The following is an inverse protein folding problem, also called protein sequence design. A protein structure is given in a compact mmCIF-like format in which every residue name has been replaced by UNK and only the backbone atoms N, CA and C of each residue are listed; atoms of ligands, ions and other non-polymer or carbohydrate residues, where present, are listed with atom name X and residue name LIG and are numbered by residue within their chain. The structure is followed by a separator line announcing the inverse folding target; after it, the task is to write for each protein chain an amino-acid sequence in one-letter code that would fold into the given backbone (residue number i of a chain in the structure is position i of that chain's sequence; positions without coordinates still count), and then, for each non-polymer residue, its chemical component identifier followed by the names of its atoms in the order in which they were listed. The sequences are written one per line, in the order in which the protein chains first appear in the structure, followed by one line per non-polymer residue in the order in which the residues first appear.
data_IF_757644325210
#
_entry.id   IF_757644325210
#
_cell.length_a   1.000
_cell.length_b   1.000
_cell.length_c   1.000
_cell.angle_alpha   90.00
_cell.angle_beta   90.00
_cell.angle_gamma   90.00
#
_symmetry.space_group_name_H-M   'P 1'
#
loop_
_entity.id
_entity.type
_entity.pdbx_description
1 polymer ?
#
# COMPACT_ATOMS: atom_id res chain seq x y z
N UNK A 1 22.49 26.12 -45.49
CA UNK A 1 22.17 27.38 -45.29
C UNK A 1 21.63 27.97 -44.79
N UNK A 2 22.12 28.45 -43.59
CA UNK A 2 21.41 29.08 -42.24
C UNK A 2 21.20 28.24 -41.19
N UNK A 3 21.68 28.48 -40.06
CA UNK A 3 22.67 28.66 -38.78
C UNK A 3 22.64 27.76 -37.81
N UNK A 4 23.76 27.80 -37.15
CA UNK A 4 23.71 27.32 -35.55
C UNK A 4 24.05 28.70 -34.95
N UNK A 5 23.33 28.69 -33.85
CA UNK A 5 23.12 29.83 -33.22
C UNK A 5 24.14 29.10 -31.45
N UNK A 6 25.09 30.06 -31.28
CA UNK A 6 25.98 29.94 -30.15
C UNK A 6 25.20 30.90 -29.35
N UNK A 7 24.80 30.32 -27.97
CA UNK A 7 24.78 30.67 -27.00
C UNK A 7 25.77 31.89 -26.04
N UNK A 8 26.27 32.95 -25.71
CA UNK A 8 26.90 33.43 -25.05
C UNK A 8 26.86 33.33 -23.24
N UNK A 9 27.65 33.17 -22.80
CA UNK A 9 27.84 32.78 -21.44
C UNK A 9 28.65 34.38 -20.71
N UNK A 10 27.16 35.07 -20.81
CA UNK A 10 27.41 35.94 -19.48
C UNK A 10 25.93 35.97 -18.82
N UNK A 11 25.93 36.05 -17.72
CA UNK A 11 25.45 36.98 -16.37
C UNK A 11 25.48 35.92 -15.29
N UNK A 12 26.40 36.04 -14.81
CA UNK A 12 27.14 35.96 -13.10
C UNK A 12 27.29 37.22 -12.64
N UNK A 13 26.70 37.76 -11.96
CA UNK A 13 26.73 38.76 -10.92
C UNK A 13 25.24 39.35 -10.63
N UNK A 14 24.63 39.17 -9.23
CA UNK A 14 24.07 40.29 -8.02
C UNK A 14 23.29 39.55 -7.26
N UNK A 15 23.69 38.71 -6.25
CA UNK A 15 23.06 38.55 -4.91
C UNK A 15 23.22 39.68 -4.25
N UNK A 16 21.43 40.18 -3.25
CA UNK A 16 21.52 41.36 -2.83
C UNK A 16 22.14 40.70 -0.99
N UNK A 17 23.39 41.95 -0.70
CA UNK A 17 23.84 41.06 0.74
C UNK A 17 22.79 41.60 2.06
N UNK A 18 22.45 40.67 3.28
CA UNK A 18 21.56 40.30 4.12
C UNK A 18 22.48 41.86 4.70
N UNK A 19 21.36 42.44 5.64
CA UNK A 19 21.49 43.15 6.65
C UNK A 19 21.97 42.67 8.30
N UNK A 20 22.78 43.39 8.91
CA UNK A 20 23.12 42.36 10.18
C UNK A 20 21.73 42.33 11.21
N UNK A 21 22.31 41.49 12.37
CA UNK A 21 21.39 40.61 13.39
C UNK A 21 21.09 41.90 14.15
N UNK A 22 19.75 42.40 14.77
CA UNK A 22 19.26 42.87 15.56
C UNK A 22 18.96 41.71 16.90
N UNK A 23 19.20 41.73 17.90
CA UNK A 23 18.71 40.62 18.78
C UNK A 23 17.91 41.43 19.61
N UNK A 24 16.24 41.07 19.38
CA UNK A 24 15.56 41.29 19.99
C UNK A 24 14.90 39.99 20.46
N UNK A 25 14.99 39.79 22.21
CA UNK A 25 14.44 38.45 22.26
C UNK A 25 13.07 38.06 22.18
N UNK A 26 12.43 37.59 21.49
CA UNK A 26 11.19 36.41 21.11
C UNK A 26 11.00 35.46 22.45
N UNK A 27 10.27 35.68 23.21
CA UNK A 27 9.52 35.13 24.30
C UNK A 27 9.25 33.62 23.44
N UNK A 28 9.80 32.69 24.15
CA UNK A 28 9.10 31.38 23.65
C UNK A 28 7.70 31.51 24.28
N UNK A 29 6.66 31.33 22.94
CA UNK A 29 5.43 30.95 22.92
C UNK A 29 5.07 30.41 21.40
N UNK A 30 5.83 29.15 21.12
CA UNK A 30 5.64 28.40 20.11
C UNK A 30 4.33 28.04 20.44
N UNK A 31 3.09 28.57 19.33
CA UNK A 31 2.12 28.16 19.16
C UNK A 31 1.79 26.67 19.04
N UNK A 32 1.66 25.55 19.39
CA UNK A 32 1.90 24.33 19.74
C UNK A 32 1.17 24.05 17.86
N UNK A 33 2.00 23.65 16.73
CA UNK A 33 1.53 23.93 15.70
C UNK A 33 0.87 22.27 15.88
N UNK A 34 -0.73 22.88 15.52
CA UNK A 34 -1.48 21.36 15.92
C UNK A 34 -0.90 20.23 14.61
N UNK A 35 -0.64 19.48 14.55
CA UNK A 35 -0.47 18.05 14.10
C UNK A 35 -1.59 17.89 13.53
N UNK A 36 -1.74 18.33 12.01
CA UNK A 36 -3.04 17.74 11.20
C UNK A 36 -2.87 16.26 11.72
N UNK A 37 -4.06 15.66 11.66
CA UNK A 37 -4.53 14.60 11.87
C UNK A 37 -5.23 14.38 10.53
N UNK A 38 -4.22 13.66 10.04
CA UNK A 38 -4.84 12.98 8.19
C UNK A 38 -6.05 12.10 8.32
N UNK A 39 -6.74 11.46 9.36
CA UNK A 39 -7.30 9.95 9.48
C UNK A 39 -9.40 10.61 9.79
N UNK A 40 -9.15 11.87 10.57
CA UNK A 40 -9.80 12.63 11.18
C UNK A 40 -10.57 13.73 9.92
N UNK A 41 -11.64 13.69 9.16
CA UNK A 41 -12.28 14.45 8.39
C UNK A 41 -13.62 13.82 7.59
N UNK A 42 -13.82 14.55 6.33
CA UNK A 42 -14.80 14.68 5.72
C UNK A 42 -14.87 14.29 3.89
N UNK A 43 -15.49 13.52 3.79
CA UNK A 43 -15.58 13.33 2.01
C UNK A 43 -16.19 14.56 1.39
N UNK A 44 -15.43 15.19 0.37
CA UNK A 44 -15.99 16.30 -0.43
C UNK A 44 -15.76 16.09 -1.71
N UNK A 45 -17.07 16.83 -2.31
CA UNK A 45 -16.59 16.21 -3.99
C UNK A 45 -15.35 17.29 -4.43
N UNK A 46 -14.99 16.26 -5.33
CA UNK A 46 -13.85 17.02 -6.30
C UNK A 46 -14.05 17.10 -8.08
N UNK A 47 -14.16 18.00 -8.32
CA UNK A 47 -14.28 18.37 -9.75
C UNK A 47 -13.02 17.84 -10.31
N UNK A 48 -12.00 17.69 -10.10
CA UNK A 48 -11.14 17.74 -10.79
C UNK A 48 -10.49 15.83 -11.05
N UNK A 49 -11.35 15.08 -10.30
CA UNK A 49 -11.47 13.69 -10.32
C UNK A 49 -12.28 13.21 -10.96
N UNK A 50 -12.30 11.62 -12.25
CA UNK A 50 -10.66 10.84 -11.86
C UNK A 50 -9.51 11.48 -12.21
N UNK A 51 -8.62 10.98 -12.04
CA UNK A 51 -6.63 11.00 -11.73
C UNK A 51 -6.45 10.30 -13.45
N UNK A 52 -7.15 9.08 -13.10
CA UNK A 52 -6.82 8.06 -14.51
C UNK A 52 -7.77 7.51 -14.42
N UNK A 53 -8.15 6.74 -15.49
CA UNK A 53 -9.15 5.87 -16.01
C UNK A 53 -9.10 4.37 -16.21
N UNK A 54 -10.24 3.51 -16.63
CA UNK A 54 -9.91 2.27 -17.53
C UNK A 54 -9.21 2.01 -18.48
N UNK A 55 -9.14 3.32 -19.46
CA UNK A 55 -8.73 3.75 -20.51
C UNK A 55 -7.09 4.52 -20.61
N UNK A 56 -6.90 5.01 -19.22
CA UNK A 56 -5.77 5.60 -19.29
C UNK A 56 -4.53 4.92 -18.50
N UNK A 57 -4.79 3.62 -17.49
CA UNK A 57 -4.24 2.72 -17.15
C UNK A 57 -4.52 1.41 -17.08
N UNK A 58 -3.24 1.05 -17.41
CA UNK A 58 -3.04 -0.28 -18.23
C UNK A 58 -3.24 -1.44 -16.54
N UNK A 59 -2.59 -0.88 -15.98
CA UNK A 59 -2.46 -1.60 -14.21
C UNK A 59 -3.96 -1.87 -13.80
N UNK A 60 -5.01 -1.55 -14.05
CA UNK A 60 -6.79 -2.22 -13.79
C UNK A 60 -6.44 -3.13 -13.91
N UNK A 61 -6.80 -4.33 -13.09
CA UNK A 61 -7.35 -5.60 -13.33
C UNK A 61 -8.71 -5.66 -14.12
N UNK A 62 -8.63 -6.73 -14.71
CA UNK A 62 -10.19 -7.24 -15.31
C UNK A 62 -11.46 -6.61 -14.78
N UNK A 63 -11.44 -7.64 -13.22
CA UNK A 63 -12.52 -7.78 -12.70
C UNK A 63 -12.53 -6.15 -11.89
N UNK A 64 -11.46 -5.40 -11.64
CA UNK A 64 -11.99 -3.84 -11.06
C UNK A 64 -12.47 -2.93 -11.96
N UNK A 65 -12.36 -3.06 -13.11
CA UNK A 65 -12.82 -2.28 -14.05
C UNK A 65 -14.50 -2.19 -14.54
N UNK A 66 -15.12 -1.63 -13.44
CA UNK A 66 -16.57 -1.31 -13.30
C UNK A 66 -17.21 -0.67 -14.45
N UNK A 67 -16.27 0.40 -14.92
CA UNK A 67 -16.99 1.07 -16.58
C UNK A 67 -17.23 -0.34 -17.54
N UNK A 68 -16.17 -0.90 -17.45
CA UNK A 68 -16.23 -2.26 -18.87
C UNK A 68 -17.23 -2.86 -18.60
N UNK A 69 -17.67 -3.26 -17.05
CA UNK A 69 -19.08 -4.40 -16.70
C UNK A 69 -20.16 -3.78 -16.28
N UNK A 70 -20.15 -1.76 -16.96
CA UNK A 70 -22.17 -1.77 -17.15
C UNK A 70 -22.11 -0.71 -16.54
N UNK A 71 -21.61 -0.86 -15.43
CA UNK A 71 -21.58 0.75 -13.90
C UNK A 71 -21.67 2.00 -14.87
N UNK A 72 -23.13 2.50 -14.44
CA UNK A 72 -23.43 3.71 -14.98
C UNK A 72 -23.12 5.07 -14.51
N UNK A 73 -22.90 5.24 -13.36
CA UNK A 73 -22.61 6.29 -12.76
C UNK A 73 -21.41 6.53 -12.22
N UNK A 74 -20.67 7.71 -12.73
CA UNK A 74 -19.42 7.72 -12.61
C UNK A 74 -19.00 8.83 -10.89
N UNK A 75 -20.16 9.41 -10.36
CA UNK A 75 -20.03 10.28 -9.27
C UNK A 75 -18.95 9.85 -7.75
N UNK A 76 -18.68 8.28 -7.98
CA UNK A 76 -18.02 7.63 -6.85
C UNK A 76 -16.84 7.95 -7.35
N UNK A 77 -16.60 8.33 -8.51
CA UNK A 77 -15.07 8.67 -8.59
C UNK A 77 -14.24 10.15 -8.31
N UNK A 78 -15.62 10.96 -8.33
CA UNK A 78 -15.22 12.69 -8.12
C UNK A 78 -15.64 12.85 -6.21
N UNK A 79 -14.68 12.42 -5.39
CA UNK A 79 -14.20 12.49 -4.68
C UNK A 79 -12.99 12.68 -4.03
N UNK A 80 -13.21 13.47 -2.91
CA UNK A 80 -11.45 13.62 -2.16
C UNK A 80 -11.70 13.92 -0.46
N UNK A 81 -10.89 12.92 0.00
CA UNK A 81 -10.30 13.23 1.76
C UNK A 81 -10.31 14.58 1.96
N UNK A 82 -10.54 15.46 3.00
CA UNK A 82 -10.38 16.20 3.56
C UNK A 82 -10.14 16.45 5.21
N UNK A 83 -9.00 16.49 5.71
CA UNK A 83 -8.67 16.52 7.00
C UNK A 83 -9.44 17.71 7.51
N UNK A 84 -9.94 17.81 9.08
CA UNK A 84 -10.58 18.98 9.67
C UNK A 84 -9.29 19.57 9.56
N UNK A 85 -8.06 19.55 10.42
CA UNK A 85 -6.78 20.10 10.56
C UNK A 85 -6.27 20.57 9.72
N UNK A 86 -6.14 20.65 8.64
CA UNK A 86 -5.37 20.74 7.40
C UNK A 86 -6.09 20.68 5.91
N UNK A 87 -5.56 21.12 4.75
CA UNK A 87 -5.44 20.52 2.97
C UNK A 87 -4.34 20.06 2.89
N UNK A 88 -5.42 18.27 2.20
CA UNK A 88 -4.42 17.77 1.91
C UNK A 88 -3.71 17.80 0.37
N UNK A 89 -2.51 18.79 0.01
CA UNK A 89 -1.95 18.79 -1.62
C UNK A 89 -3.01 17.88 -2.10
N UNK A 90 -3.08 18.23 -3.47
CA UNK A 90 -3.54 16.96 -4.46
C UNK A 90 -2.19 16.53 -4.93
N UNK A 91 -2.31 15.39 -5.40
CA UNK A 91 -1.18 14.05 -5.69
C UNK A 91 -1.18 14.34 -6.82
N UNK A 92 0.73 15.49 -6.83
CA UNK A 92 1.34 15.31 -7.99
C UNK A 92 2.24 14.36 -8.51
N UNK A 93 2.04 13.63 -9.25
CA UNK A 93 3.24 12.48 -9.93
C UNK A 93 4.29 12.62 -10.11
N UNK A 94 4.88 13.64 -10.40
CA UNK A 94 5.58 14.10 -11.03
C UNK A 94 6.56 14.85 -9.40
N UNK A 95 6.45 15.43 -8.28
CA UNK A 95 6.57 15.96 -7.44
C UNK A 95 6.96 14.45 -6.78
N UNK A 96 5.76 13.44 -6.73
CA UNK A 96 6.17 11.82 -6.05
C UNK A 96 7.30 11.58 -6.10
N UNK A 97 7.41 11.35 -7.81
CA UNK A 97 8.59 10.54 -8.20
C UNK A 97 9.90 11.35 -7.97
N UNK A 98 10.04 12.30 -7.72
CA UNK A 98 11.33 13.28 -6.78
C UNK A 98 11.44 12.83 -5.90
N UNK A 99 10.29 12.63 -5.00
CA UNK A 99 10.95 12.33 -4.18
C UNK A 99 11.17 11.19 -3.13
N UNK A 100 10.63 9.61 -4.40
CA UNK A 100 10.92 9.04 -4.63
C UNK A 100 12.28 8.38 -4.72
N UNK A 101 12.77 9.51 -6.10
CA UNK A 101 14.05 9.06 -6.98
C UNK A 101 15.36 8.54 -6.30
N UNK A 102 15.27 7.69 -6.76
CA UNK A 102 16.77 6.54 -6.03
C UNK A 102 16.21 5.53 -4.86
N UNK A 103 14.69 5.40 -5.10
CA UNK A 103 14.45 4.80 -3.38
C UNK A 103 13.57 3.69 -4.05
N UNK A 104 13.32 2.54 -3.41
CA UNK A 104 12.32 1.58 -3.23
C UNK A 104 11.34 1.62 -2.47
N UNK A 105 10.01 0.58 -3.24
CA UNK A 105 8.94 1.10 -2.00
C UNK A 105 8.45 -0.68 -2.41
N UNK A 106 8.37 -1.20 -1.13
CA UNK A 106 7.51 -2.86 -0.79
C UNK A 106 5.88 -2.63 -0.74
N UNK A 107 4.69 -3.16 -1.62
CA UNK A 107 3.86 -3.67 -0.60
C UNK A 107 3.84 -4.97 -0.26
N UNK A 108 2.91 -5.20 0.89
CA UNK A 108 3.34 -6.99 1.35
C UNK A 108 1.87 -7.00 2.05
N UNK A 109 1.28 -7.91 1.19
CA UNK A 109 0.00 -8.41 1.94
C UNK A 109 -1.53 -9.00 0.96
N UNK A 110 -2.39 -9.05 1.32
CA UNK A 110 -3.52 -8.79 0.27
C UNK A 110 -4.03 -8.48 -0.77
N UNK A 111 -4.77 -8.71 -1.32
CA UNK A 111 -5.30 -8.25 -2.66
C UNK A 111 -5.71 -6.27 -2.53
N UNK A 112 -6.16 -5.98 -1.27
CA UNK A 112 -6.29 -4.83 -0.87
C UNK A 112 -5.13 -3.83 -1.08
N UNK A 113 -3.55 -4.47 -0.76
CA UNK A 113 -2.83 -3.82 -1.12
C UNK A 113 -2.32 -3.59 -2.23
N UNK A 114 -2.29 -4.79 -3.10
CA UNK A 114 -2.08 -4.91 -4.22
C UNK A 114 -2.76 -3.76 -5.07
N UNK A 115 -4.04 -3.56 -4.72
CA UNK A 115 -4.83 -2.74 -5.07
C UNK A 115 -4.86 -1.33 -4.93
N UNK A 116 -3.97 -1.07 -3.34
CA UNK A 116 -3.69 0.53 -3.82
C UNK A 116 -1.82 0.68 -4.74
N UNK A 117 -1.29 -0.19 -4.31
CA UNK A 117 0.29 -0.21 -5.29
C UNK A 117 -0.51 0.07 -7.07
N UNK A 118 -1.36 -0.69 -7.60
CA UNK A 118 -1.97 -0.62 -8.29
C UNK A 118 -2.64 1.15 -8.54
N UNK A 119 -3.40 1.25 -7.67
CA UNK A 119 -3.79 2.69 -7.78
C UNK A 119 -2.51 3.43 -7.91
N UNK A 120 -1.72 3.44 -7.46
CA UNK A 120 -0.02 4.39 -7.42
C UNK A 120 0.35 4.21 -8.88
N UNK A 121 0.46 2.94 -9.51
CA UNK A 121 0.78 2.80 -11.06
C UNK A 121 0.45 3.82 -12.07
N UNK A 122 -0.72 3.23 -11.59
CA UNK A 122 -2.20 4.28 -12.60
C UNK A 122 -1.63 6.17 -12.57
N UNK A 123 -1.84 6.60 -11.22
CA UNK A 123 -1.08 7.73 -10.86
C UNK A 123 -0.09 8.09 -11.39
N UNK A 124 1.11 7.40 -11.26
CA UNK A 124 2.25 8.01 -12.06
C UNK A 124 2.88 7.41 -13.50
N UNK A 125 1.62 6.99 -14.13
CA UNK A 125 1.70 6.81 -15.58
C UNK A 125 1.55 7.61 -16.36
N UNK A 126 0.64 8.99 -15.76
CA UNK A 126 0.55 10.55 -16.04
C UNK A 126 2.31 11.01 -16.50
N UNK A 127 2.93 10.61 -15.86
CA UNK A 127 4.46 11.57 -15.89
C UNK A 127 4.94 10.15 -16.84
N UNK A 128 5.39 8.90 -16.47
CA UNK A 128 6.56 7.34 -16.63
C UNK A 128 5.70 6.25 -16.73
N UNK A 129 5.60 5.15 -17.51
CA UNK A 129 5.27 3.86 -17.61
C UNK A 129 6.51 3.20 -17.04
N UNK A 130 6.35 2.28 -15.85
CA UNK A 130 7.35 1.55 -15.09
C UNK A 130 8.18 0.20 -16.49
N UNK A 131 8.98 -0.29 -15.68
CA UNK A 131 9.06 -1.47 -16.68
C UNK A 131 8.69 -2.83 -15.86
N UNK A 132 8.50 -3.90 -16.08
CA UNK A 132 8.69 -4.80 -15.49
C UNK A 132 10.30 -5.43 -15.39
N UNK A 133 11.26 -5.34 -13.39
CA UNK A 133 12.03 -5.89 -13.87
C UNK A 133 12.23 -6.98 -12.71
N UNK A 134 11.13 -7.83 -12.70
CA UNK A 134 11.04 -9.27 -11.45
C UNK A 134 11.49 -10.25 -12.13
N UNK A 135 12.24 -11.11 -11.19
CA UNK A 135 13.29 -12.05 -11.22
C UNK A 135 12.74 -13.22 -11.81
N UNK A 136 11.16 -13.47 -11.46
CA UNK A 136 10.78 -14.40 -12.09
C UNK A 136 9.25 -14.03 -12.62
N UNK A 137 8.74 -15.43 -13.70
CA UNK A 137 6.98 -15.04 -13.80
C UNK A 137 6.09 -14.49 -12.98
N UNK A 138 6.53 -14.89 -11.69
CA UNK A 138 5.49 -15.31 -10.67
C UNK A 138 4.62 -14.03 -10.83
N UNK A 139 3.25 -13.74 -11.07
CA UNK A 139 2.41 -12.68 -10.82
C UNK A 139 2.22 -12.59 -9.54
N UNK A 140 2.90 -13.13 -8.10
CA UNK A 140 2.10 -13.05 -6.57
C UNK A 140 3.59 -11.74 -6.18
N UNK A 141 4.68 -11.67 -7.41
CA UNK A 141 6.06 -11.42 -7.08
C UNK A 141 6.58 -10.33 -8.37
N UNK A 142 6.08 -9.06 -8.06
CA UNK A 142 6.45 -8.33 -9.13
C UNK A 142 7.27 -6.75 -8.66
N UNK A 143 7.84 -6.66 -9.36
CA UNK A 143 8.88 -5.45 -9.53
C UNK A 143 8.38 -4.64 -10.37
N UNK A 144 8.57 -3.04 -10.45
CA UNK A 144 8.31 -2.28 -11.39
C UNK A 144 8.89 -1.40 -11.21
N UNK A 145 10.09 -0.98 -12.37
CA UNK A 145 11.27 0.59 -12.04
C UNK A 145 10.95 1.22 -12.85
N UNK A 146 10.69 2.72 -12.40
CA UNK A 146 10.80 3.64 -13.57
C UNK A 146 12.04 4.39 -13.34
N UNK A 147 12.70 4.41 -14.63
CA UNK A 147 13.94 4.19 -14.88
C UNK A 147 14.74 5.86 -15.34
N UNK A 148 13.57 6.85 -15.55
CA UNK A 148 13.63 8.00 -15.48
C UNK A 148 14.40 8.87 -13.79
N UNK A 149 13.91 8.27 -12.62
CA UNK A 149 13.43 8.51 -11.37
C UNK A 149 14.69 7.55 -10.87
N UNK A 150 15.11 6.39 -11.19
CA UNK A 150 15.52 5.16 -10.87
C UNK A 150 14.65 5.00 -9.55
N UNK A 151 13.49 4.87 -9.70
CA UNK A 151 12.62 4.37 -8.41
C UNK A 151 12.14 2.84 -8.54
N UNK A 152 11.98 2.34 -7.89
CA UNK A 152 11.20 0.46 -7.88
C UNK A 152 10.23 0.53 -6.85
N UNK A 153 9.19 -0.17 -7.56
CA UNK A 153 8.23 -0.40 -6.78
C UNK A 153 7.92 -2.15 -6.40
N UNK A 154 7.72 -2.48 -5.71
CA UNK A 154 7.66 -4.04 -5.38
C UNK A 154 6.43 -4.55 -5.20
N UNK A 155 5.54 -5.36 -5.09
CA UNK A 155 4.82 -6.50 -4.28
C UNK A 155 5.22 -7.82 -4.20
N UNK A 156 4.75 -8.40 -2.79
CA UNK A 156 4.65 -9.62 -2.42
C UNK A 156 3.43 -10.35 -2.22
N UNK A 157 2.79 -10.92 -2.09
CA UNK A 157 1.43 -11.28 -2.07
C UNK A 157 2.09 -12.45 -0.64
N UNK A 158 1.07 -11.67 0.12
CA UNK A 158 1.23 -12.49 1.97
C UNK A 158 0.14 -12.08 2.59
N UNK A 159 -1.25 -12.99 2.21
CA UNK A 159 -2.49 -12.26 2.84
C UNK A 159 -2.13 -12.82 4.20
N UNK A 160 -1.63 -13.17 4.71
CA UNK A 160 -1.99 -13.55 6.21
C UNK A 160 -0.36 -12.88 7.00
N UNK A 161 0.69 -12.36 6.04
CA UNK A 161 1.98 -12.19 6.56
C UNK A 161 2.81 -12.80 7.21
N UNK A 162 2.14 -13.94 7.54
CA UNK A 162 3.09 -15.27 8.29
C UNK A 162 3.20 -16.63 7.49
N UNK A 163 4.06 -17.47 7.87
CA UNK A 163 4.27 -18.62 6.95
C UNK A 163 2.72 -19.01 6.42
N UNK A 164 1.83 -19.01 5.25
CA UNK A 164 1.07 -19.94 5.42
C UNK A 164 0.89 -21.06 4.54
N UNK A 165 -0.02 -22.41 4.15
CA UNK A 165 0.33 -23.11 3.32
C UNK A 165 -1.59 -23.35 3.23
N UNK A 166 -2.13 -23.43 1.82
CA UNK A 166 -3.20 -23.79 1.55
C UNK A 166 -3.48 -25.76 1.46
N UNK A 167 -4.34 -26.02 2.71
CA UNK A 167 -4.45 -27.11 3.12
C UNK A 167 -5.48 -28.03 2.35
N UNK A 168 -6.14 -27.01 1.98
CA UNK A 168 -7.63 -27.70 0.95
C UNK A 168 -8.08 -26.82 0.47
N UNK A 169 -8.17 -26.71 -0.98
CA UNK A 169 -8.71 -25.26 -1.92
C UNK A 169 -10.52 -25.58 -1.69
N UNK A 170 -11.04 -27.24 -1.31
CA UNK A 170 -12.41 -26.92 -1.08
C UNK A 170 -12.31 -26.75 -0.31
N UNK A 171 -11.90 -26.60 1.04
CA UNK A 171 -11.82 -26.29 2.74
C UNK A 171 -13.91 -26.37 3.46
N UNK A 172 -13.92 -26.30 4.26
CA UNK A 172 -15.50 -26.03 4.66
C UNK A 172 -16.34 -25.83 4.50
N UNK A 173 -15.94 -24.17 3.68
CA UNK A 173 -16.72 -23.24 2.88
C UNK A 173 -16.66 -23.04 1.76
N UNK A 174 -16.17 -23.63 0.89
CA UNK A 174 -15.62 -23.68 -0.45
C UNK A 174 -14.74 -22.48 -0.61
N UNK A 175 -14.20 -21.76 0.37
CA UNK A 175 -13.12 -20.83 -0.29
C UNK A 175 -11.95 -21.57 0.34
N UNK A 176 -11.53 -22.53 0.21
CA UNK A 176 -10.08 -22.71 1.10
C UNK A 176 -9.89 -23.14 2.46
N UNK A 177 -8.98 -23.91 2.61
CA UNK A 177 -8.91 -24.39 4.21
C UNK A 177 -7.19 -23.58 4.44
N UNK A 178 -6.51 -22.75 5.39
CA UNK A 178 -5.19 -22.65 5.21
C UNK A 178 -5.00 -22.56 6.88
N UNK A 179 -3.49 -23.68 6.52
CA UNK A 179 -2.60 -23.43 7.59
C UNK A 179 -1.75 -22.47 7.77
N UNK A 180 -1.99 -21.49 8.51
CA UNK A 180 -1.23 -20.47 9.39
C UNK A 180 -0.42 -20.68 10.33
N UNK A 181 1.11 -20.80 10.38
CA UNK A 181 2.10 -20.92 11.61
C UNK A 181 2.48 -19.62 11.90
N UNK A 182 1.58 -19.17 12.94
CA UNK A 182 1.36 -18.04 13.63
C UNK A 182 2.91 -17.84 14.03
N UNK A 183 3.87 -18.50 14.47
CA UNK A 183 5.20 -17.91 14.78
C UNK A 183 6.39 -17.89 13.83
N UNK A 184 6.02 -18.52 12.25
CA UNK A 184 6.85 -18.46 11.69
C UNK A 184 7.06 -17.29 10.57
N UNK A 185 7.82 -17.02 9.88
CA UNK A 185 8.04 -15.96 9.24
C UNK A 185 7.34 -16.08 7.85
N UNK A 186 7.16 -15.64 6.85
CA UNK A 186 7.19 -15.76 5.47
C UNK A 186 8.22 -15.49 4.80
N UNK A 187 8.68 -16.36 4.77
CA UNK A 187 10.09 -16.09 3.97
C UNK A 187 10.66 -15.65 2.58
N UNK A 188 9.15 -15.54 1.65
CA UNK A 188 9.35 -15.22 1.07
C UNK A 188 9.43 -13.38 0.54
N UNK A 189 8.86 -12.69 1.67
CA UNK A 189 9.04 -11.47 1.41
C UNK A 189 9.88 -10.83 2.93
N UNK A 190 10.08 -11.65 3.54
CA UNK A 190 11.14 -11.06 4.91
C UNK A 190 12.23 -11.42 4.79
N UNK A 191 12.98 -11.87 3.68
CA UNK A 191 14.33 -12.34 3.15
C UNK A 191 14.59 -10.92 2.24
N UNK A 192 13.43 -10.15 1.75
CA UNK A 192 13.54 -9.26 0.19
C UNK A 192 13.81 -7.95 0.74
N UNK A 193 12.95 -7.80 2.10
CA UNK A 193 12.71 -6.30 2.66
C UNK A 193 13.57 -4.97 3.12
N UNK A 194 14.86 -5.92 2.85
CA UNK A 194 15.97 -5.17 3.61
C UNK A 194 16.75 -4.24 2.69
N UNK A 195 16.36 -4.35 0.82
CA UNK A 195 16.60 -3.52 0.04
C UNK A 195 15.41 -2.20 -0.20
N UNK A 196 14.52 -2.39 1.08
CA UNK A 196 13.21 -1.47 0.52
C UNK A 196 13.58 0.22 1.43
N UNK A 197 13.41 0.98 1.01
CA UNK A 197 13.54 2.07 1.88
C UNK A 197 11.89 2.60 2.54
N UNK A 198 10.75 1.78 1.90
CA UNK A 198 9.47 1.76 2.14
C UNK A 198 8.93 0.51 2.40
N UNK A 199 8.10 0.07 3.01
CA UNK A 199 7.51 -0.93 3.45
C UNK A 199 6.06 -0.80 3.91
N UNK A 200 5.31 -1.16 2.82
CA UNK A 200 3.29 -1.08 3.10
C UNK A 200 2.99 -2.17 3.61
N UNK A 201 2.60 -2.41 4.53
CA UNK A 201 2.34 -3.75 4.85
C UNK A 201 0.72 -3.65 5.03
N UNK A 202 -0.29 -4.54 4.64
CA UNK A 202 -1.87 -4.84 4.73
C UNK A 202 -2.48 -6.46 4.99
N UNK A 203 -3.28 -6.32 5.91
CA UNK A 203 -3.76 -7.82 5.55
C UNK A 203 -4.97 -7.84 6.23
N UNK A 204 -6.35 -8.54 6.28
CA UNK A 204 -7.38 -8.36 6.75
C UNK A 204 -8.49 -9.39 6.33
N UNK A 205 -8.80 -9.28 5.00
CA UNK A 205 -9.62 -10.08 4.57
C UNK A 205 -9.73 -11.92 4.40
N UNK A 206 -8.56 -12.08 4.36
CA UNK A 206 -7.99 -13.59 4.30
C UNK A 206 -8.00 -14.10 5.69
N UNK A 207 -8.09 -13.04 6.94
CA UNK A 207 -8.55 -14.05 8.58
C UNK A 207 -10.20 -14.41 8.52
N UNK A 208 -10.85 -13.89 7.60
CA UNK A 208 -12.55 -14.64 7.47
C UNK A 208 -12.37 -15.61 7.11
N UNK A 209 -11.60 -16.45 6.14
CA UNK A 209 -11.35 -17.71 5.66
C UNK A 209 -11.45 -18.83 6.97
N UNK A 210 -12.09 -20.06 6.22
CA UNK A 210 -11.47 -20.92 7.30
C UNK A 210 -9.89 -21.27 7.68
N UNK A 211 -9.34 -21.32 8.69
CA UNK A 211 -8.01 -21.39 9.01
C UNK A 211 -7.29 -22.36 9.73
N UNK A 212 -6.49 -22.77 10.24
CA UNK A 212 -5.98 -23.75 11.60
C UNK A 212 -4.69 -22.90 11.58
N UNK A 213 -4.76 -22.94 12.82
CA UNK A 213 -3.89 -22.08 13.77
C UNK A 213 -2.24 -23.01 14.01
N UNK A 214 -0.91 -22.88 13.66
CA UNK A 214 -0.10 -23.94 14.46
C UNK A 214 1.20 -22.71 15.08
N UNK A 215 1.80 -23.40 16.30
CA UNK A 215 2.90 -22.74 17.04
C UNK A 215 3.74 -23.78 17.40
N UNK A 216 4.64 -23.49 17.41
CA UNK A 216 5.55 -24.92 17.84
C UNK A 216 5.08 -25.81 17.17
N UNK A 217 4.73 -25.53 15.36
CA UNK A 217 4.45 -27.24 15.00
C UNK A 217 3.24 -27.96 15.50
N UNK A 218 2.17 -27.26 16.37
CA UNK A 218 1.23 -27.94 16.85
C UNK A 218 -0.22 -26.62 16.97
N UNK A 219 -1.48 -27.69 16.85
CA UNK A 219 -2.61 -26.49 16.67
C UNK A 219 -2.79 -26.19 17.74
N UNK A 220 -3.21 -24.66 17.93
CA UNK A 220 -3.52 -23.87 19.47
C UNK A 220 -4.76 -23.97 19.06
N UNK A 221 -5.35 -23.89 17.95
CA UNK A 221 -6.97 -23.42 18.10
C UNK A 221 -6.40 -23.12 16.31
N UNK A 222 -8.36 -23.03 15.65
CA UNK A 222 -8.61 -22.18 14.28
C UNK A 222 -9.71 -21.51 14.38
N UNK A 223 -9.94 -21.15 13.22
CA UNK A 223 -11.21 -20.84 12.52
C UNK A 223 -11.86 -21.05 11.82
N UNK A 224 -13.86 -21.57 11.71
CA UNK A 224 -14.41 -21.62 11.16
C UNK A 224 -13.68 -23.18 9.85
N UNK A 225 -12.60 -24.18 10.78
CA UNK A 225 -12.24 -25.44 10.45
C UNK A 225 -13.06 -26.41 10.17
N UNK A 226 -14.16 -25.99 11.13
CA UNK A 226 -15.20 -27.67 11.19
C UNK A 226 -14.23 -28.96 11.46
N UNK A 227 -12.93 -28.80 12.08
CA UNK A 227 -12.40 -29.99 12.68
C UNK A 227 -12.86 -30.35 14.16
N UNK A 228 -13.19 -31.55 14.46
CA UNK A 228 -13.37 -32.42 15.75
C UNK A 228 -11.99 -31.74 16.43
N UNK A 229 -12.46 -32.02 17.66
CA UNK A 229 -11.47 -31.82 18.68
C UNK A 229 -10.36 -30.33 18.64
N UNK A 230 -10.35 -29.66 17.45
CA UNK A 230 -9.48 -27.82 17.67
C UNK A 230 -10.81 -27.05 17.84
N UNK A 231 -9.99 -26.05 18.65
CA UNK A 231 -10.63 -25.12 19.45
C UNK A 231 -11.66 -23.90 18.29
N UNK A 232 -12.35 -23.45 18.36
CA UNK A 232 -12.76 -22.34 17.09
C UNK A 232 -12.61 -20.83 17.76
N UNK A 233 -11.59 -20.37 17.57
CA UNK A 233 -10.79 -18.97 17.95
C UNK A 233 -11.32 -17.77 17.22
N UNK A 234 -11.59 -16.59 17.82
CA UNK A 234 -11.83 -15.19 16.97
C UNK A 234 -11.35 -15.05 16.37
N UNK A 235 -11.77 -14.28 14.85
CA UNK A 235 -11.06 -13.91 14.26
C UNK A 235 -9.50 -12.73 14.35
N UNK A 236 -9.75 -12.24 15.25
CA UNK A 236 -8.91 -11.55 16.34
C UNK A 236 -7.74 -11.92 16.59
N UNK A 237 -7.98 -13.54 17.06
CA UNK A 237 -6.43 -14.21 17.89
C UNK A 237 -5.51 -14.14 16.33
N UNK A 238 -5.76 -15.08 15.37
CA UNK A 238 -5.13 -15.23 14.12
C UNK A 238 -3.98 -13.99 13.72
N UNK A 239 -5.64 -12.91 13.20
CA UNK A 239 -4.81 -11.67 13.31
C UNK A 239 -3.53 -11.21 13.64
N UNK A 240 -4.03 -11.07 14.93
CA UNK A 240 -2.88 -10.07 16.22
C UNK A 240 -1.78 -11.14 16.24
N UNK A 241 -1.65 -12.23 16.27
CA UNK A 241 -0.47 -12.86 16.55
C UNK A 241 -0.07 -12.73 14.94
N UNK A 242 -0.36 -13.02 14.18
CA UNK A 242 0.14 -12.79 12.35
C UNK A 242 0.82 -11.69 12.52
N UNK A 243 0.17 -10.61 12.84
CA UNK A 243 0.81 -8.77 12.68
C UNK A 243 2.09 -8.97 13.72
N UNK A 244 2.14 -9.30 15.06
CA UNK A 244 2.99 -9.65 16.39
C UNK A 244 4.38 -10.43 14.72
N UNK A 245 3.84 -11.07 14.55
CA UNK A 245 5.17 -11.82 14.02
C UNK A 245 5.80 -11.39 12.71
N UNK A 246 5.07 -10.57 12.09
CA UNK A 246 5.03 -9.97 10.79
C UNK A 246 6.33 -8.39 11.37
N UNK A 247 5.65 -8.18 12.43
CA UNK A 247 6.44 -6.69 13.10
C UNK A 247 7.57 -7.53 13.48
N UNK A 248 7.68 -8.81 14.22
CA UNK A 248 8.93 -9.83 14.99
C UNK A 248 10.16 -9.46 13.38
N UNK A 249 9.44 -10.18 12.31
CA UNK A 249 10.32 -10.31 11.11
C UNK A 249 11.19 -9.23 10.67
N UNK A 250 10.51 -7.96 10.68
CA UNK A 250 10.56 -6.54 10.34
C UNK A 250 11.95 -5.88 11.26
N UNK A 251 11.41 -6.17 12.73
CA UNK A 251 12.48 -5.83 13.66
C UNK A 251 13.31 -6.50 14.66
N UNK A 252 14.02 -7.69 13.38
CA UNK A 252 14.56 -9.06 13.76
C UNK A 252 15.55 -8.43 12.38
N UNK A 253 15.20 -7.68 11.20
CA UNK A 253 16.72 -7.50 10.41
C UNK A 253 17.32 -5.93 10.86
N UNK A 254 18.47 -6.68 10.70
CA UNK A 254 19.61 -6.08 11.30
C UNK A 254 19.97 -4.31 10.34
N UNK A 255 19.79 -5.20 8.95
CA UNK A 255 20.11 -3.77 7.65
C UNK A 255 18.93 -3.69 7.36
N UNK A 256 17.52 -3.66 7.98
CA UNK A 256 16.33 -2.83 7.20
C UNK A 256 16.45 -1.42 8.12
N UNK A 257 16.73 -0.50 7.51
CA UNK A 257 16.72 0.78 7.57
C UNK A 257 15.23 1.55 6.97
N UNK A 258 14.32 1.17 6.87
CA UNK A 258 13.05 1.95 5.84
C UNK A 258 12.46 2.32 6.99
N UNK A 259 11.37 2.71 6.37
CA UNK A 259 10.17 2.96 6.90
C UNK A 259 8.51 2.29 6.79
N UNK A 260 8.20 1.31 7.79
CA UNK A 260 7.46 0.78 7.47
C UNK A 260 5.83 1.69 7.72
N UNK A 261 4.98 1.38 7.11
CA UNK A 261 3.53 1.90 6.93
C UNK A 261 2.56 1.09 6.83
N UNK A 262 1.68 0.38 7.99
CA UNK A 262 0.41 -0.42 7.95
C UNK A 262 -0.60 0.32 7.49
N UNK A 263 -0.92 -0.19 6.44
CA UNK A 263 -2.01 0.13 6.17
C UNK A 263 -3.06 -0.80 7.11
N UNK A 264 -4.29 0.23 7.16
CA UNK A 264 -5.04 0.18 8.22
C UNK A 264 -6.34 -1.02 7.63
N UNK A 265 -7.36 -1.87 7.85
CA UNK A 265 -8.31 -2.39 7.68
C UNK A 265 -9.11 -1.84 6.67
N UNK A 266 -9.47 -2.48 5.77
CA UNK A 266 -10.37 -2.08 4.66
C UNK A 266 -11.60 -2.79 4.65
N UNK A 267 -12.93 -1.83 5.20
CA UNK A 267 -14.38 -2.28 5.65
C UNK A 267 -14.72 -2.96 4.43
N UNK A 268 -15.56 -4.11 4.43
CA UNK A 268 -16.47 -4.41 3.26
C UNK A 268 -17.23 -4.29 3.38
N UNK A 269 -19.01 -3.55 2.28
CA UNK A 269 -19.96 -3.20 2.29
C UNK A 269 -20.88 -4.21 1.60
N UNK A 270 -21.62 -4.16 2.09
CA UNK A 270 -22.79 -5.27 1.50
C UNK A 270 -23.93 -4.52 1.81
N UNK A 271 -24.64 -4.22 0.50
CA UNK A 271 -26.52 -4.01 0.90
C UNK A 271 -26.77 -5.30 0.29
N UNK A 272 -27.93 -5.66 1.52
CA UNK A 272 -29.29 -6.69 1.64
C UNK A 272 -28.61 -7.75 1.69
N UNK A 273 -27.02 -7.80 2.06
CA UNK A 273 -26.60 -9.42 2.30
C UNK A 273 -25.22 -9.26 3.05
N UNK A 274 -24.58 -10.64 2.92
CA UNK A 274 -22.81 -10.79 2.94
C UNK A 274 -22.97 -11.34 1.57
N UNK A 275 -20.82 -11.08 1.31
CA UNK A 275 -20.90 -11.60 0.31
C UNK A 275 -21.16 -12.77 -0.50
N UNK A 276 -21.35 -13.89 0.18
CA UNK A 276 -21.98 -15.35 -0.08
C UNK A 276 -23.19 -15.68 0.37
N UNK A 277 -24.23 -14.91 0.45
CA UNK A 277 -25.41 -14.38 0.08
C UNK A 277 -26.23 -13.61 -0.22
N UNK A 278 -25.78 -13.18 -1.66
CA UNK A 278 -26.90 -12.73 -2.35
C UNK A 278 -26.54 -10.94 -1.95
N UNK A 279 -25.75 -10.18 -0.80
CA UNK A 279 -25.56 -8.84 -0.67
C UNK A 279 -24.93 -8.44 -2.75
N UNK A 280 -25.85 -6.91 -2.72
CA UNK A 280 -25.47 -5.96 -3.69
C UNK A 280 -23.96 -5.44 -3.06
#
# INVERSE_FOLDING_TARGET
MLPFIRYPSYLLQNFPKSPPSSSHGLKDDDPVTKKCDIFSGEWVPNPEAPYYTNTTCWAIHEHQNCMKYGRPDTEFMKWRWKPDGCELPVFEPAQFLQIVRGKSMAFVGDSVGRNQMQSLICLLSRVEYPIDVSYTPDEQFKRWRYPSYNFTMATFWSPHLVKAEEADANGPTHTGLFNLYLDQFNEEWTTQIEEFDYLIINAGHWFFRPSVYYENHQIVGCRFCLLDNVTDLPMSYGYRMAFRTAFRAINSLENFKGITFLRTFAPSHFENGEWNRGAE
#
